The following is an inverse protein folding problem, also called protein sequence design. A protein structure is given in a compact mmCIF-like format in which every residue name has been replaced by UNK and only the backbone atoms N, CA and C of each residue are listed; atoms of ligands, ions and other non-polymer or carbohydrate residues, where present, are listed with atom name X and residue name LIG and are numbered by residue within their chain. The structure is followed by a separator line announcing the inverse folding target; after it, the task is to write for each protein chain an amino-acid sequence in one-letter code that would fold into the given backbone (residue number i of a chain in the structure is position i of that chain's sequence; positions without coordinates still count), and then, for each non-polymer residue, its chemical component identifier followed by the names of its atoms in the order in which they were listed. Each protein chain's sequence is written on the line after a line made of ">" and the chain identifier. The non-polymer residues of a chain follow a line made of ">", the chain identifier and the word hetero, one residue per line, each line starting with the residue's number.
data_IF_365912146042
#
_entry.id   IF_365912146042
#
_cell.length_a   1.000
_cell.length_b   1.000
_cell.length_c   1.000
_cell.angle_alpha   90.00
_cell.angle_beta   90.00
_cell.angle_gamma   90.00
#
_symmetry.space_group_name_H-M   'P 1'
#
loop_
_entity.id
_entity.type
_entity.pdbx_description
1 polymer ?
#
# COMPACT_ATOMS: atom_id res chain seq x y z
N UNK A 1 -9.84 16.72 -13.43
CA UNK A 1 -8.80 16.34 -12.51
C UNK A 1 -8.69 14.90 -12.77
N UNK A 2 -7.20 14.21 -13.14
CA UNK A 2 -7.30 13.08 -13.34
C UNK A 2 -5.84 12.82 -12.59
N UNK A 3 -6.03 11.81 -11.66
CA UNK A 3 -4.61 10.94 -11.24
C UNK A 3 -3.66 9.76 -11.42
N UNK A 4 -1.97 9.84 -11.39
CA UNK A 4 -2.11 8.96 -11.85
C UNK A 4 -0.63 8.80 -10.94
N UNK A 5 -0.36 7.35 -10.77
CA UNK A 5 1.12 7.55 -10.21
C UNK A 5 2.01 6.06 -10.51
N UNK A 6 3.26 6.48 -9.84
CA UNK A 6 3.80 5.81 -10.55
C UNK A 6 5.00 5.02 -8.65
N UNK A 7 5.06 3.56 -8.93
CA UNK A 7 6.21 3.18 -7.48
C UNK A 7 7.23 3.38 -7.67
N UNK A 8 7.80 3.95 -6.66
CA UNK A 8 9.64 3.62 -6.51
C UNK A 8 10.12 2.27 -7.21
N UNK A 9 10.91 2.64 -7.91
CA UNK A 9 11.97 1.87 -8.40
C UNK A 9 13.60 1.58 -7.58
N UNK A 10 14.06 0.39 -7.63
CA UNK A 10 15.37 0.35 -6.96
C UNK A 10 15.47 -0.93 -7.30
N UNK A 11 16.49 -1.05 -8.45
CA UNK A 11 17.24 -2.21 -8.83
C UNK A 11 16.61 -2.76 -9.92
N UNK A 12 15.56 -2.55 -10.65
CA UNK A 12 14.92 -2.62 -11.71
C UNK A 12 13.33 -3.52 -11.16
N UNK A 13 12.88 -3.08 -9.86
CA UNK A 13 11.68 -3.88 -9.26
C UNK A 13 11.41 -2.70 -8.54
N UNK A 14 9.93 -2.95 -8.44
CA UNK A 14 8.95 -1.86 -8.20
C UNK A 14 8.79 -2.22 -6.32
N UNK A 15 9.35 -0.67 -5.64
CA UNK A 15 9.39 -0.97 -4.10
C UNK A 15 7.46 -0.92 -3.96
N UNK A 16 7.09 -1.74 -3.98
CA UNK A 16 5.67 -2.47 -3.71
C UNK A 16 5.00 -3.43 -2.83
N UNK A 17 4.51 -3.32 -1.70
CA UNK A 17 3.56 -4.90 -1.20
C UNK A 17 2.49 -4.87 -2.05
N UNK A 18 2.62 -6.32 -2.32
CA UNK A 18 1.60 -6.64 -2.78
C UNK A 18 0.73 -8.14 -1.93
N UNK A 19 -0.86 -7.79 -1.54
CA UNK A 19 -1.72 -8.35 -0.89
C UNK A 19 -3.14 -9.03 -1.38
N UNK A 20 -3.69 -10.17 -0.68
CA UNK A 20 -4.59 -10.41 -1.23
C UNK A 20 -6.07 -10.46 0.27
N UNK A 21 -6.92 -10.08 0.32
CA UNK A 21 -7.84 -10.27 1.46
C UNK A 21 -8.29 -11.50 0.91
N UNK A 22 -9.01 -12.41 1.75
CA UNK A 22 -9.42 -13.50 1.31
C UNK A 22 -10.56 -13.65 2.54
N UNK A 23 -11.85 -14.51 2.06
CA UNK A 23 -12.66 -14.61 3.15
C UNK A 23 -12.92 -16.26 2.32
N UNK A 24 -12.93 -17.34 3.59
CA UNK A 24 -13.83 -18.65 2.85
C UNK A 24 -12.69 -19.00 1.48
N UNK A 25 -11.66 -18.95 1.82
CA UNK A 25 -11.09 -19.68 0.59
C UNK A 25 -10.94 -18.75 -0.94
N UNK A 26 -11.70 -17.29 -0.74
CA UNK A 26 -11.84 -16.55 -1.86
C UNK A 26 -11.24 -15.12 -1.97
N UNK A 27 -10.66 -15.08 -2.88
CA UNK A 27 -10.20 -13.34 -3.10
C UNK A 27 -11.62 -12.87 -3.05
N UNK A 28 -10.97 -11.52 -2.53
CA UNK A 28 -12.42 -10.30 -1.86
C UNK A 28 -11.52 -9.25 -2.89
N UNK A 29 -10.49 -8.55 -2.41
CA UNK A 29 -10.08 -7.68 -2.93
C UNK A 29 -8.31 -7.93 -3.10
N UNK A 30 -7.56 -7.38 -4.16
CA UNK A 30 -5.93 -7.54 -4.17
C UNK A 30 -5.89 -5.90 -3.84
N UNK A 31 -4.37 -5.87 -3.38
CA UNK A 31 -4.05 -4.64 -2.42
C UNK A 31 -2.68 -4.65 -2.98
N UNK A 32 -2.28 -3.33 -3.65
CA UNK A 32 -0.89 -2.84 -3.62
C UNK A 32 -0.77 -1.78 -3.19
N UNK A 33 0.53 -1.93 -2.14
CA UNK A 33 1.41 -0.63 -1.48
C UNK A 33 2.51 0.33 -1.33
N UNK A 34 2.30 0.98 -1.34
CA UNK A 34 3.73 1.43 -1.51
C UNK A 34 3.82 2.50 -0.81
N UNK A 35 5.28 2.89 -0.33
CA UNK A 35 5.67 3.85 0.55
C UNK A 35 6.63 4.61 -0.42
N UNK A 36 6.05 6.43 -0.18
CA UNK A 36 6.58 7.30 -0.92
C UNK A 36 6.45 6.83 -2.49
N UNK A 37 5.79 6.67 -3.24
CA UNK A 37 4.83 6.78 -4.13
C UNK A 37 4.81 7.84 -4.85
N UNK A 38 5.49 8.24 -6.22
CA UNK A 38 4.95 9.42 -7.29
C UNK A 38 3.79 9.70 -7.28
N UNK A 39 2.96 10.81 -6.87
CA UNK A 39 1.52 10.87 -7.11
C UNK A 39 1.31 12.32 -8.31
N UNK A 40 0.59 11.99 -9.34
CA UNK A 40 0.05 13.27 -10.41
C UNK A 40 -1.47 13.84 -10.00
N UNK A 41 -1.54 14.97 -9.99
CA UNK A 41 -3.03 15.28 -10.45
C UNK A 41 -2.62 16.56 -11.30
N UNK A 42 -3.48 15.82 -12.61
CA UNK A 42 -3.08 16.44 -13.75
C UNK A 42 -5.02 17.21 -14.06
N UNK A 43 -4.54 18.56 -14.54
CA UNK A 43 -5.97 19.39 -14.53
C UNK A 43 -5.66 19.12 -16.17
N UNK A 44 -7.04 18.40 -16.74
CA UNK A 44 -6.90 17.88 -18.16
C UNK A 44 -8.07 18.98 -18.85
N UNK A 45 -8.69 19.81 -18.16
CA UNK A 45 -9.82 20.76 -18.80
C UNK A 45 -10.91 21.47 -18.03
N UNK A 46 -11.83 22.22 -18.11
CA UNK A 46 -13.18 22.56 -18.02
C UNK A 46 -13.77 20.94 -17.42
N UNK A 47 -14.72 21.14 -16.26
CA UNK A 47 -15.76 19.91 -16.02
C UNK A 47 -16.70 20.01 -16.91
N UNK A 48 -17.32 21.30 -17.56
CA UNK A 48 -18.29 21.56 -18.51
C UNK A 48 -17.96 21.86 -19.96
N UNK A 49 -16.69 21.33 -20.44
CA UNK A 49 -16.19 21.92 -21.45
C UNK A 49 -17.52 20.62 -22.70
N UNK A 50 -16.94 21.68 -23.97
CA UNK A 50 -17.85 21.29 -25.06
C UNK A 50 -17.83 19.86 -25.47
N UNK A 51 -16.22 19.46 -25.98
CA UNK A 51 -15.65 18.31 -26.28
C UNK A 51 -14.10 17.65 -24.83
N UNK A 52 -15.02 16.56 -24.57
CA UNK A 52 -14.23 16.20 -24.01
C UNK A 52 -12.61 15.32 -24.33
N UNK A 53 -12.08 15.26 -25.48
CA UNK A 53 -10.93 14.09 -25.86
C UNK A 53 -10.53 15.71 -26.23
N UNK A 54 -10.61 16.74 -25.88
CA UNK A 54 -9.49 18.01 -25.99
C UNK A 54 -9.44 17.62 -24.27
N UNK A 55 -7.67 17.96 -24.28
CA UNK A 55 -7.52 18.17 -22.76
C UNK A 55 -6.55 19.10 -22.74
N UNK A 56 -6.12 19.90 -21.52
CA UNK A 56 -5.71 21.24 -21.52
C UNK A 56 -6.29 22.34 -21.23
N UNK A 57 -5.91 23.31 -21.92
CA UNK A 57 -5.99 25.05 -22.05
C UNK A 57 -4.48 25.58 -22.61
N UNK A 58 -5.40 26.51 -23.04
CA UNK A 58 -4.56 27.47 -23.47
C UNK A 58 -4.06 28.57 -23.10
N UNK A 59 -2.41 28.36 -23.76
CA UNK A 59 -1.30 29.19 -23.01
C UNK A 59 -0.59 30.07 -23.63
N UNK A 60 -0.17 30.82 -23.83
CA UNK A 60 0.90 31.95 -24.62
C UNK A 60 2.12 31.50 -24.22
N UNK A 61 3.10 31.06 -24.97
CA UNK A 61 4.22 30.72 -24.24
C UNK A 61 5.23 31.70 -24.49
N UNK A 62 5.19 32.38 -24.86
CA UNK A 62 6.22 33.77 -25.28
C UNK A 62 5.79 34.76 -23.94
N UNK A 63 4.86 34.43 -23.45
CA UNK A 63 4.11 35.20 -22.47
C UNK A 63 4.16 34.55 -20.97
N UNK A 64 3.60 33.28 -21.07
CA UNK A 64 3.09 32.54 -19.88
C UNK A 64 1.45 32.48 -19.28
N UNK A 65 1.09 33.56 -20.01
CA UNK A 65 -0.12 34.00 -19.55
C UNK A 65 -1.28 33.31 -20.25
N UNK A 66 -2.51 32.62 -19.80
CA UNK A 66 -3.52 32.01 -20.13
C UNK A 66 -4.30 32.74 -21.01
N UNK A 67 -4.61 31.28 -22.28
CA UNK A 67 -5.00 32.48 -23.36
C UNK A 67 -6.51 31.69 -23.69
N UNK A 68 -7.45 32.84 -24.46
CA UNK A 68 -8.84 32.26 -24.70
C UNK A 68 -8.90 30.61 -25.43
N UNK A 69 -9.99 30.18 -24.99
CA UNK A 69 -9.65 28.43 -25.28
C UNK A 69 -11.32 28.44 -25.03
N UNK A 70 -12.11 28.25 -26.43
CA UNK A 70 -13.29 27.65 -26.78
C UNK A 70 -14.00 26.74 -25.92
N UNK A 71 -13.07 25.82 -25.06
CA UNK A 71 -13.59 25.26 -24.04
C UNK A 71 -14.10 25.90 -23.02
N UNK A 72 -13.36 26.74 -23.16
CA UNK A 72 -13.98 27.85 -21.53
C UNK A 72 -15.11 27.82 -21.54
N UNK A 73 -15.75 28.58 -20.03
CA UNK A 73 -16.54 29.28 -19.97
C UNK A 73 -16.59 30.71 -20.57
N UNK A 74 -17.67 31.37 -20.80
CA UNK A 74 -18.24 32.58 -21.51
C UNK A 74 -17.01 33.71 -20.26
N UNK A 75 -17.08 33.24 -18.98
CA UNK A 75 -16.88 34.64 -17.55
C UNK A 75 -15.54 34.14 -18.01
N UNK A 76 -15.12 32.83 -18.10
CA UNK A 76 -13.30 32.67 -17.42
C UNK A 76 -12.53 32.90 -19.11
N UNK A 77 -13.28 33.43 -20.44
CA UNK A 77 -12.36 33.46 -21.53
C UNK A 77 -12.14 35.06 -21.70
N UNK A 78 -12.82 36.01 -20.54
CA UNK A 78 -13.33 37.46 -21.43
C UNK A 78 -11.83 37.86 -20.19
N UNK A 79 -11.33 37.36 -19.12
CA UNK A 79 -10.36 37.70 -18.28
C UNK A 79 -8.36 37.67 -19.17
N UNK A 80 -8.82 36.51 -20.18
CA UNK A 80 -7.78 36.77 -21.28
C UNK A 80 -7.51 37.44 -22.30
N UNK A 81 -7.12 39.35 -21.85
CA UNK A 81 -7.15 40.03 -22.43
C UNK A 81 -6.55 40.64 -23.31
N UNK A 82 -4.76 39.76 -23.44
CA UNK A 82 -3.65 40.08 -24.72
C UNK A 82 -3.74 39.70 -25.88
N UNK A 83 -2.54 40.02 -26.15
CA UNK A 83 -2.59 39.82 -27.79
C UNK A 83 -1.90 38.69 -28.03
N UNK A 84 -2.36 37.57 -28.27
CA UNK A 84 -1.84 36.26 -28.65
C UNK A 84 -0.86 35.83 -29.79
N UNK A 85 0.34 35.03 -29.56
CA UNK A 85 1.21 34.90 -30.56
C UNK A 85 1.42 33.65 -30.83
N UNK A 86 1.85 32.95 -29.61
CA UNK A 86 2.09 32.15 -29.49
C UNK A 86 1.33 30.78 -28.64
N UNK A 87 0.64 30.46 -29.07
CA UNK A 87 -0.35 29.69 -28.43
C UNK A 87 -0.28 28.07 -28.18
N UNK A 88 -0.02 27.67 -27.01
CA UNK A 88 -0.03 26.42 -27.05
C UNK A 88 -0.68 25.82 -26.09
N UNK A 89 -1.48 24.40 -25.92
CA UNK A 89 -2.28 24.05 -25.68
C UNK A 89 -1.61 22.77 -24.34
N UNK A 90 -1.46 22.74 -22.82
CA UNK A 90 -1.01 22.52 -21.89
C UNK A 90 -1.93 21.83 -21.08
N UNK A 91 -1.59 20.78 -19.97
CA UNK A 91 -2.28 20.04 -19.16
C UNK A 91 -1.18 20.22 -17.52
N UNK A 92 -1.62 21.40 -16.95
CA UNK A 92 -1.12 21.52 -15.91
C UNK A 92 -1.17 20.09 -14.65
N UNK A 93 -0.15 20.24 -13.72
CA UNK A 93 -0.07 18.88 -12.88
C UNK A 93 0.43 19.60 -11.55
N UNK A 94 0.36 18.78 -10.47
CA UNK A 94 0.98 18.95 -9.49
C UNK A 94 1.27 17.60 -9.25
N UNK A 95 2.58 17.39 -8.25
CA UNK A 95 3.39 15.71 -8.48
C UNK A 95 3.81 15.84 -7.11
N UNK A 96 3.31 14.72 -6.10
CA UNK A 96 3.87 15.36 -5.03
C UNK A 96 4.63 13.10 -4.72
N UNK A 97 4.81 13.22 -3.32
CA UNK A 97 5.20 11.86 -3.06
C UNK A 97 4.33 11.44 -1.52
N UNK A 98 3.51 10.36 -1.87
CA UNK A 98 2.52 9.81 -0.81
C UNK A 98 2.73 8.81 -0.68
N UNK A 99 2.69 7.99 0.82
CA UNK A 99 2.13 6.72 1.07
C UNK A 99 0.91 6.18 0.86
N UNK A 100 0.97 5.52 -0.14
CA UNK A 100 -0.58 4.89 -1.18
C UNK A 100 -0.82 3.61 -1.13
N UNK A 101 -2.32 3.40 -0.81
CA UNK A 101 -2.88 1.56 -1.07
C UNK A 101 -3.61 1.73 -1.98
N UNK A 102 -3.47 0.50 -3.15
CA UNK A 102 -4.59 0.30 -4.37
C UNK A 102 -5.57 -0.87 -3.77
N UNK A 103 -6.87 -0.60 -3.74
CA UNK A 103 -7.50 -1.60 -3.33
C UNK A 103 -8.58 -2.11 -4.13
N UNK A 104 -8.23 -3.26 -5.19
CA UNK A 104 -8.74 -3.83 -6.38
C UNK A 104 -9.55 -4.80 -5.89
N UNK A 105 -10.83 -4.55 -6.58
CA UNK A 105 -12.07 -5.85 -6.40
C UNK A 105 -11.70 -7.26 -6.88
N UNK A 106 -11.76 -8.13 -6.38
CA UNK A 106 -11.17 -9.31 -7.07
C UNK A 106 -12.86 -9.41 -8.74
N UNK A 107 -13.84 -9.14 -8.31
CA UNK A 107 -14.99 -9.38 -9.23
C UNK A 107 -15.26 -8.13 -9.40
N UNK A 108 -15.52 -7.44 -10.76
CA UNK A 108 -16.35 -6.22 -10.75
C UNK A 108 -17.77 -5.84 -9.93
N UNK A 109 -16.91 -4.59 -9.34
CA UNK A 109 -18.24 -3.60 -8.94
C UNK A 109 -18.90 -2.60 -9.61
N UNK A 110 -20.06 -2.50 -9.54
CA UNK A 110 -21.45 -1.66 -10.01
C UNK A 110 -20.68 -0.73 -9.37
N UNK A 111 -20.89 0.57 -10.13
CA UNK A 111 -20.78 2.01 -9.62
C UNK A 111 -20.86 2.65 -8.54
N UNK A 112 -22.27 2.67 -7.80
CA UNK A 112 -22.80 2.56 -6.49
C UNK A 112 -21.75 1.88 -5.74
N UNK A 113 -21.98 1.00 -6.12
CA UNK A 113 -21.10 -0.63 -5.23
C UNK A 113 -19.89 -0.12 -4.59
N UNK A 114 -18.90 -0.07 -5.85
CA UNK A 114 -17.83 0.59 -5.19
C UNK A 114 -17.63 2.00 -4.14
N UNK A 115 -18.50 2.74 -4.96
CA UNK A 115 -18.27 4.14 -4.35
C UNK A 115 -18.90 3.97 -2.91
N UNK A 116 -19.83 3.31 -2.47
CA UNK A 116 -20.22 3.00 -1.26
C UNK A 116 -18.92 1.98 -0.39
N UNK A 117 -18.71 1.51 -0.80
CA UNK A 117 -17.90 0.63 -0.16
C UNK A 117 -16.63 1.29 0.07
N UNK A 118 -15.89 2.29 -0.67
CA UNK A 118 -14.79 3.42 -1.16
C UNK A 118 -14.87 4.22 0.21
N UNK A 119 -16.11 4.97 0.32
CA UNK A 119 -16.68 5.92 1.82
C UNK A 119 -16.99 5.12 3.21
N UNK A 120 -17.44 3.86 3.16
CA UNK A 120 -17.39 2.91 4.17
C UNK A 120 -16.25 2.24 4.84
N UNK A 121 -14.91 2.29 3.74
CA UNK A 121 -14.03 1.55 4.29
C UNK A 121 -13.09 3.29 4.44
N UNK A 122 -13.12 4.08 4.13
CA UNK A 122 -12.30 5.31 4.75
C UNK A 122 -12.47 5.75 5.96
N UNK A 123 -14.05 5.71 6.26
CA UNK A 123 -14.87 6.41 7.68
C UNK A 123 -13.89 5.02 8.49
N UNK A 124 -13.86 3.72 8.15
CA UNK A 124 -13.63 2.73 8.88
C UNK A 124 -12.44 2.61 9.35
N UNK A 125 -11.24 3.23 8.42
CA UNK A 125 -9.89 3.34 9.25
C UNK A 125 -10.29 4.34 9.18
N UNK A 126 -10.32 5.75 9.15
CA UNK A 126 -10.40 7.03 10.09
C UNK A 126 -10.77 6.61 11.83
N UNK A 127 -12.05 6.02 11.82
CA UNK A 127 -12.57 5.71 13.26
C UNK A 127 -11.52 4.63 13.94
N UNK A 128 -10.87 3.24 13.06
CA UNK A 128 -10.15 2.40 13.51
C UNK A 128 -8.94 3.19 13.82
N UNK A 129 -8.47 3.95 13.40
CA UNK A 129 -6.82 4.09 13.47
C UNK A 129 -6.89 5.56 14.02
N UNK A 130 -7.99 6.63 14.43
CA UNK A 130 -8.26 7.67 14.93
C UNK A 130 -7.55 9.06 14.43
N UNK A 131 -7.98 8.90 12.98
CA UNK A 131 -7.25 9.70 12.27
C UNK A 131 -8.36 10.82 11.52
N UNK A 132 -8.22 11.89 11.16
CA UNK A 132 -8.93 13.36 10.91
C UNK A 132 -9.09 12.67 9.26
N UNK A 133 -10.27 13.25 8.69
CA UNK A 133 -11.12 13.30 7.37
C UNK A 133 -9.77 13.69 6.31
N UNK A 134 -9.28 14.52 6.65
CA UNK A 134 -8.10 15.46 6.25
C UNK A 134 -6.66 14.66 6.08
N UNK A 135 -6.54 13.74 6.91
CA UNK A 135 -5.19 12.57 6.64
C UNK A 135 -5.23 11.21 6.00
N UNK A 136 -6.38 11.13 5.35
CA UNK A 136 -6.23 9.87 4.39
C UNK A 136 -7.51 9.64 3.56
N UNK A 137 -6.92 10.54 2.05
CA UNK A 137 -7.48 10.78 0.93
C UNK A 137 -7.89 10.08 0.29
N UNK A 138 -9.10 9.63 -0.38
CA UNK A 138 -9.76 8.35 -0.99
C UNK A 138 -9.78 8.90 -2.72
N UNK A 139 -9.87 8.47 -3.60
CA UNK A 139 -9.83 8.29 -5.03
C UNK A 139 -10.15 7.33 -5.68
N UNK A 140 -11.47 7.29 -7.08
CA UNK A 140 -11.50 5.95 -7.67
C UNK A 140 -10.38 6.31 -8.90
N UNK A 141 -9.78 5.05 -9.24
CA UNK A 141 -9.03 4.76 -10.57
C UNK A 141 -9.72 3.93 -11.51
N UNK A 142 -9.78 4.88 -12.84
CA UNK A 142 -8.24 5.56 -13.31
C UNK A 142 -9.23 6.98 -13.20
N UNK A 143 -10.50 6.85 -13.07
CA UNK A 143 -11.25 8.19 -12.66
C UNK A 143 -12.86 7.70 -11.83
N UNK A 144 -13.48 9.25 -11.98
CA UNK A 144 -15.16 8.83 -10.93
C UNK A 144 -15.98 8.23 -11.87
N UNK A 145 -15.78 8.22 -13.44
CA UNK A 145 -16.59 7.76 -14.60
C UNK A 145 -16.51 6.18 -15.06
N UNK A 146 -15.14 5.76 -14.54
CA UNK A 146 -14.70 4.65 -14.35
C UNK A 146 -14.16 4.36 -13.50
N UNK A 147 -14.88 3.33 -12.13
CA UNK A 147 -14.74 3.22 -11.00
C UNK A 147 -13.83 1.66 -10.73
N UNK A 148 -12.62 1.49 -11.49
CA UNK A 148 -12.49 0.00 -10.89
C UNK A 148 -11.26 -0.55 -9.77
N UNK A 149 -10.78 0.73 -9.33
CA UNK A 149 -9.60 0.39 -8.25
C UNK A 149 -9.97 1.43 -6.92
N UNK A 150 -9.83 1.44 -5.65
CA UNK A 150 -9.93 2.21 -4.67
C UNK A 150 -8.20 2.86 -4.73
N UNK A 151 -8.10 4.07 -4.54
CA UNK A 151 -6.90 4.42 -4.09
C UNK A 151 -7.00 5.44 -2.96
N UNK A 152 -6.17 4.73 -1.73
CA UNK A 152 -6.26 5.66 -0.32
C UNK A 152 -4.95 6.17 -0.92
N UNK A 153 -5.02 7.39 -0.32
CA UNK A 153 -3.36 8.06 0.47
C UNK A 153 -3.70 8.85 1.35
N UNK A 154 -2.09 8.84 1.76
CA UNK A 154 -1.53 9.45 2.96
C UNK A 154 -1.48 11.33 2.63
N UNK A 155 -2.58 12.40 3.32
CA UNK A 155 -2.16 13.59 2.16
C UNK A 155 -1.36 14.25 3.76
N UNK A 156 -1.19 13.48 4.91
CA UNK A 156 -0.25 14.57 5.67
C UNK A 156 0.78 14.45 5.38
N UNK A 157 2.53 15.32 5.19
CA UNK A 157 3.17 15.16 5.03
C UNK A 157 4.16 14.58 6.47
N UNK A 158 5.15 13.48 5.53
CA UNK A 158 5.55 11.90 6.09
C UNK A 158 4.37 11.15 6.22
N UNK A 159 3.46 11.12 5.92
CA UNK A 159 2.13 9.78 5.98
C UNK A 159 1.86 9.84 7.34
N UNK A 160 0.58 9.61 7.64
CA UNK A 160 -0.09 8.85 9.10
C UNK A 160 0.29 7.49 9.12
N UNK A 161 0.85 6.81 8.53
CA UNK A 161 1.40 5.56 8.35
C UNK A 161 0.15 4.24 8.76
N UNK A 162 -1.14 4.97 8.56
CA UNK A 162 -2.39 3.69 9.13
C UNK A 162 -2.09 3.11 7.54
N UNK A 163 -1.69 3.28 6.21
CA UNK A 163 -2.02 2.52 5.42
C UNK A 163 -0.49 1.69 5.97
N UNK A 164 0.30 1.30 6.50
CA UNK A 164 1.26 0.42 7.04
C UNK A 164 0.38 -0.55 8.26
N UNK A 165 -0.17 0.05 8.79
CA UNK A 165 -0.91 -0.09 10.25
C UNK A 165 -1.52 -1.16 9.52
N UNK A 166 -2.77 -0.79 8.25
CA UNK A 166 -3.46 -2.19 7.98
C UNK A 166 -2.73 -2.95 7.13
N UNK A 167 -1.91 -2.88 6.90
CA UNK A 167 -1.24 -4.06 6.05
C UNK A 167 -0.64 -4.75 6.78
N UNK A 168 -0.29 -3.78 8.40
CA UNK A 168 0.84 -4.93 9.23
C UNK A 168 -0.03 -5.83 10.02
N UNK A 169 -1.20 -5.90 10.79
CA UNK A 169 -2.14 -7.33 10.86
C UNK A 169 -3.20 -7.69 9.79
N UNK A 170 -2.86 -8.96 10.46
CA UNK A 170 -4.15 -9.90 9.65
C UNK A 170 -5.23 -10.16 9.45
N UNK A 171 -5.52 -9.13 10.71
CA UNK A 171 -6.84 -8.85 11.27
C UNK A 171 -7.50 -7.44 11.25
N UNK A 172 -6.45 -6.40 10.77
CA UNK A 172 -6.44 -4.92 10.92
C UNK A 172 -7.66 -4.58 10.08
N UNK A 173 -7.67 -5.34 8.57
CA UNK A 173 -8.80 -5.32 7.26
C UNK A 173 -10.30 -5.67 8.54
N UNK A 174 -10.36 -6.50 8.53
CA UNK A 174 -11.51 -7.25 9.61
C UNK A 174 -12.31 -6.25 10.90
N UNK A 175 -11.52 -5.80 11.53
CA UNK A 175 -11.28 -4.55 12.60
C UNK A 175 -11.83 -3.37 12.03
N UNK A 176 -11.38 -2.64 10.89
CA UNK A 176 -11.77 -1.10 9.99
C UNK A 176 -13.16 -1.62 9.38
N UNK A 177 -13.66 -3.33 9.28
CA UNK A 177 -15.15 -3.31 8.19
C UNK A 177 -16.15 -3.58 9.34
N UNK A 178 -15.18 -3.79 10.72
CA UNK A 178 -16.74 -3.68 11.48
C UNK A 178 -16.73 -2.10 12.02
N UNK A 179 -15.96 -1.25 11.96
CA UNK A 179 -15.98 0.00 12.29
C UNK A 179 -17.18 0.68 11.06
N UNK A 180 -16.99 0.08 9.82
CA UNK A 180 -17.46 0.44 8.50
C UNK A 180 -18.75 -0.18 9.23
N UNK A 181 -19.53 -1.42 9.36
CA UNK A 181 -20.54 -1.21 9.48
C UNK A 181 -21.35 -0.51 10.64
N UNK A 182 -20.47 -0.58 12.08
CA UNK A 182 -21.00 0.68 13.20
C UNK A 182 -21.18 1.89 12.04
N UNK A 183 -20.30 2.66 11.62
CA UNK A 183 -20.40 3.97 11.25
C UNK A 183 -21.89 3.69 9.75
N UNK A 184 -22.00 2.77 9.26
CA UNK A 184 -23.83 2.64 8.18
C UNK A 184 -24.17 2.17 9.04
N UNK A 185 -24.73 2.32 10.73
CA UNK A 185 -26.08 2.16 11.51
C UNK A 185 -26.24 0.93 11.09
N UNK A 186 -25.37 -0.05 11.24
CA UNK A 186 -25.80 -1.76 11.85
C UNK A 186 -25.28 -2.22 12.80
N UNK A 187 -25.65 -3.10 13.67
CA UNK A 187 -25.42 -3.91 14.60
C UNK A 187 -25.42 -5.12 14.90
N UNK A 188 -24.63 -5.96 15.46
CA UNK A 188 -24.40 -7.27 15.54
C UNK A 188 -23.93 -7.77 16.99
N UNK A 189 -24.41 -9.02 17.64
CA UNK A 189 -24.86 -9.48 18.91
C UNK A 189 -23.83 -10.40 19.14
N UNK A 190 -23.33 -10.92 17.76
CA UNK A 190 -22.54 -12.43 16.85
C UNK A 190 -21.29 -12.19 16.22
N UNK A 191 -20.61 -10.79 16.34
CA UNK A 191 -19.39 -10.85 15.16
C UNK A 191 -19.58 -10.86 14.05
N UNK A 192 -20.98 -10.18 13.46
CA UNK A 192 -21.13 -10.25 12.24
C UNK A 192 -21.33 -12.26 11.75
N UNK A 193 -21.26 -12.65 12.67
CA UNK A 193 -21.69 -14.04 12.09
C UNK A 193 -23.31 -14.40 11.48
N UNK A 194 -23.92 -13.64 11.72
CA UNK A 194 -25.70 -13.68 11.22
C UNK A 194 -25.25 -12.15 10.46
N UNK A 195 -26.84 -11.73 9.51
CA UNK A 195 -27.03 -10.70 9.05
C UNK A 195 -27.18 -9.96 10.09
N UNK A 196 -26.37 -8.50 9.15
CA UNK A 196 -26.18 -7.70 10.55
C UNK A 196 -28.19 -6.59 10.71
N UNK A 197 -28.26 -6.41 12.08
CA UNK A 197 -29.26 -5.34 12.47
C UNK A 197 -29.17 -4.24 11.86
N UNK A 198 -30.11 -3.21 10.57
CA UNK A 198 -30.16 -1.75 10.96
C UNK A 198 -30.70 -1.06 12.17
N UNK A 199 -30.04 -0.13 12.58
CA UNK A 199 -30.19 0.62 13.67
C UNK A 199 -30.78 2.03 13.44
N UNK A 200 -30.56 2.65 12.21
CA UNK A 200 -30.80 3.76 11.69
C UNK A 200 -32.36 3.24 11.05
N UNK A 201 -33.28 3.75 11.20
CA UNK A 201 -34.66 3.51 10.48
C UNK A 201 -34.65 4.91 9.60
N UNK A 202 -34.41 5.66 10.29
CA UNK A 202 -34.17 7.29 9.53
C UNK A 202 -32.98 7.76 8.83
N UNK A 203 -31.76 6.71 8.65
CA UNK A 203 -30.91 7.25 7.70
C UNK A 203 -31.37 6.30 6.18
N UNK A 204 -31.89 6.62 5.12
CA UNK A 204 -31.92 6.02 4.37
C UNK A 204 -30.57 5.16 3.30
N UNK A 205 -30.07 5.93 2.04
CA UNK A 205 -28.93 5.77 1.71
C UNK A 205 -27.74 6.00 2.02
N UNK A 206 -27.77 7.37 3.02
CA UNK A 206 -26.35 7.97 3.53
C UNK A 206 -26.96 8.94 4.20
N UNK A 207 -26.01 9.68 5.57
CA UNK A 207 -26.40 10.70 6.24
C UNK A 207 -24.68 11.20 6.34
N UNK A 208 -24.39 12.79 7.11
CA UNK A 208 -23.44 13.15 7.79
C UNK A 208 -22.69 12.94 8.59
N UNK A 209 -23.70 11.69 9.45
CA UNK A 209 -23.29 10.91 10.68
C UNK A 209 -22.23 9.86 9.74
N UNK A 210 -22.81 9.03 8.89
CA UNK A 210 -21.98 7.97 8.06
C UNK A 210 -21.12 8.17 6.94
N UNK A 211 -21.54 8.16 6.07
CA UNK A 211 -20.48 7.93 4.89
C UNK A 211 -20.57 9.54 3.86
N UNK A 212 -21.87 10.33 4.45
CA UNK A 212 -21.67 11.66 3.67
C UNK A 212 -20.92 12.50 4.24
N UNK A 213 -19.95 13.14 3.14
CA UNK A 213 -19.18 14.63 3.67
C UNK A 213 -19.27 15.34 2.67
N UNK A 214 -18.39 16.58 3.07
CA UNK A 214 -18.55 17.74 1.97
C UNK A 214 -17.28 17.31 1.06
N UNK A 215 -16.37 16.53 1.04
CA UNK A 215 -15.07 16.10 -0.05
C UNK A 215 -15.87 14.52 -0.86
N UNK A 216 -16.88 14.32 -0.18
CA UNK A 216 -17.71 13.24 -1.46
C UNK A 216 -18.96 13.74 -1.84
N UNK A 217 -19.04 15.02 -1.94
CA UNK A 217 -20.56 15.60 -2.59
C UNK A 217 -20.67 15.22 -3.93
N UNK A 218 -19.94 15.53 -4.69
CA UNK A 218 -20.39 14.80 -5.99
C UNK A 218 -20.26 13.37 -6.29
N UNK A 219 -20.14 12.60 -5.61
CA UNK A 219 -20.65 10.84 -5.12
C UNK A 219 -21.76 11.37 -4.77
N UNK A 220 -22.01 11.75 -4.21
CA UNK A 220 -23.39 11.38 -2.93
C UNK A 220 -24.75 10.90 -3.47
N UNK A 221 -24.37 10.93 -4.90
CA UNK A 221 -26.14 10.16 -5.37
C UNK A 221 -25.52 8.86 -6.01
N UNK A 222 -24.27 8.27 -5.85
CA UNK A 222 -24.01 6.82 -5.61
C UNK A 222 -23.68 6.03 -4.73
N UNK A 223 -24.01 7.04 -3.32
CA UNK A 223 -23.69 6.38 -1.93
C UNK A 223 -25.16 5.76 -1.39
N UNK A 224 -24.83 4.27 -0.95
CA UNK A 224 -26.30 3.64 -0.63
C UNK A 224 -25.50 2.80 0.61
N UNK A 225 -25.67 3.31 1.84
CA UNK A 225 -25.42 1.95 3.08
C UNK A 225 -25.78 0.42 2.57
N UNK A 226 -27.16 1.09 2.15
CA UNK A 226 -28.30 -0.38 2.41
C UNK A 226 -28.14 -1.43 1.00
N UNK A 227 -27.07 -0.93 0.33
CA UNK A 227 -26.89 -1.71 -0.77
C UNK A 227 -26.48 -3.44 -0.49
N UNK A 228 -26.83 -4.14 -0.80
CA UNK A 228 -27.02 -5.45 -0.23
C UNK A 228 -25.65 -6.33 -0.85
N UNK A 229 -25.09 -6.07 -1.37
CA UNK A 229 -23.60 -6.64 -2.10
C UNK A 229 -22.77 -5.88 -1.58
N UNK A 230 -22.61 -4.36 -0.85
CA UNK A 230 -21.25 -3.78 -0.09
C UNK A 230 -21.94 -4.39 1.09
N UNK A 231 -22.90 -4.48 1.93
CA UNK A 231 -23.41 -4.98 2.71
C UNK A 231 -22.70 -6.56 3.01
N UNK A 232 -22.50 -6.99 2.81
CA UNK A 232 -22.22 -8.92 2.53
C UNK A 232 -20.31 -8.14 2.39
N UNK A 233 -19.93 -7.66 1.47
CA UNK A 233 -18.44 -7.63 0.96
C UNK A 233 -18.28 -6.62 2.64
N UNK A 234 -19.21 -5.93 3.33
CA UNK A 234 -18.37 -5.61 4.43
C UNK A 234 -18.38 -6.55 5.90
N UNK A 235 -19.91 -7.34 5.71
CA UNK A 235 -19.81 -8.81 6.42
C UNK A 235 -18.25 -9.89 6.05
N UNK A 236 -18.21 -9.90 5.05
CA UNK A 236 -17.01 -11.12 4.79
C UNK A 236 -15.90 -9.69 5.03
N UNK A 237 -15.77 -8.81 5.15
CA UNK A 237 -14.08 -8.22 5.90
C UNK A 237 -14.31 -8.66 6.85
N UNK A 238 -15.12 -8.48 7.52
CA UNK A 238 -14.94 -9.07 9.05
C UNK A 238 -14.06 -10.01 9.66
N UNK A 239 -14.47 -11.18 8.83
CA UNK A 239 -14.07 -12.48 9.06
C UNK A 239 -12.75 -12.42 7.48
N UNK A 240 -12.15 -11.48 6.88
CA UNK A 240 -11.26 -11.87 5.59
C UNK A 240 -9.72 -11.95 6.50
N UNK A 241 -8.94 -12.49 6.18
CA UNK A 241 -7.33 -12.33 6.21
C UNK A 241 -6.94 -11.81 5.19
N UNK A 242 -5.73 -11.25 5.22
CA UNK A 242 -4.82 -10.64 4.47
C UNK A 242 -3.46 -11.38 4.82
N UNK A 243 -3.71 -11.91 3.22
CA UNK A 243 -3.02 -12.67 2.55
C UNK A 243 -1.57 -11.62 2.11
N UNK A 244 -0.46 -11.58 2.55
CA UNK A 244 0.56 -11.17 1.71
C UNK A 244 0.97 -11.37 0.68
N UNK A 245 1.53 -11.33 -0.65
CA UNK A 245 2.23 -12.24 -1.82
C UNK A 245 3.57 -11.28 -1.30
N UNK A 246 4.42 -12.68 -0.77
CA UNK A 246 6.06 -12.25 -0.41
C UNK A 246 6.45 -11.55 -1.58
N UNK A 247 6.61 -10.61 -1.81
CA UNK A 247 7.77 -9.23 -2.62
C UNK A 247 7.01 -10.18 -4.10
N UNK A 248 5.61 -9.86 -4.26
CA UNK A 248 4.92 -10.46 -5.46
C UNK A 248 5.30 -12.02 -6.27
N UNK A 249 5.26 -12.82 -5.38
CA UNK A 249 5.16 -14.50 -5.38
C UNK A 249 4.34 -14.91 -3.75
N UNK A 250 3.92 -16.15 -4.28
CA UNK A 250 3.37 -17.07 -3.12
C UNK A 250 4.34 -17.67 -2.01
N UNK A 251 3.62 -17.30 -0.70
CA UNK A 251 4.51 -17.73 0.24
C UNK A 251 5.25 -19.12 0.41
N UNK A 252 4.53 -20.26 -0.78
CA UNK A 252 4.94 -21.46 -1.06
C UNK A 252 6.73 -21.50 -2.42
N UNK A 253 6.19 -20.51 -2.66
CA UNK A 253 7.29 -19.88 -3.75
C UNK A 253 8.61 -19.51 -3.61
N UNK A 254 7.98 -18.62 -2.27
CA UNK A 254 9.57 -18.30 -1.90
C UNK A 254 10.15 -19.39 -0.58
N UNK A 255 9.71 -19.58 -0.21
CA UNK A 255 10.52 -21.24 0.65
C UNK A 255 11.31 -22.06 -0.47
N UNK A 256 10.67 -22.39 -1.19
CA UNK A 256 11.04 -23.43 -2.55
C UNK A 256 12.39 -22.56 -2.61
N UNK A 257 12.10 -21.42 -3.24
CA UNK A 257 13.29 -20.52 -3.60
C UNK A 257 14.60 -20.03 -2.69
N UNK A 258 13.83 -20.07 -1.83
CA UNK A 258 14.81 -19.73 -0.46
C UNK A 258 16.10 -20.85 -0.36
N UNK A 259 15.03 -22.24 -0.28
CA UNK A 259 15.32 -23.71 -0.14
C UNK A 259 16.44 -24.05 -1.31
N UNK A 260 15.87 -23.48 -2.68
CA UNK A 260 16.77 -24.02 -3.17
C UNK A 260 18.03 -23.03 -3.79
N UNK A 261 17.96 -21.82 -3.66
CA UNK A 261 18.98 -20.90 -3.68
C UNK A 261 20.49 -21.04 -2.17
N UNK A 262 19.78 -21.88 -1.50
CA UNK A 262 20.47 -22.23 0.04
C UNK A 262 21.37 -23.20 -0.67
N UNK A 263 22.77 -22.90 -0.69
CA UNK A 263 24.26 -23.70 -1.20
C UNK A 263 24.40 -24.62 0.04
N UNK A 264 24.01 -24.38 0.88
CA UNK A 264 24.44 -25.46 2.28
C UNK A 264 23.79 -25.51 2.95
N UNK A 265 23.61 -27.49 3.71
CA UNK A 265 23.26 -27.93 4.81
C UNK A 265 22.44 -27.02 6.02
N UNK A 266 23.39 -25.94 6.19
CA UNK A 266 23.32 -25.41 7.61
C UNK A 266 22.80 -23.88 7.04
N UNK A 267 22.54 -23.64 5.84
CA UNK A 267 21.51 -22.15 5.58
C UNK A 267 20.31 -22.79 5.59
N UNK A 268 19.95 -24.03 5.02
CA UNK A 268 18.56 -24.94 5.19
C UNK A 268 18.25 -25.32 6.54
N UNK A 269 19.39 -25.55 7.58
CA UNK A 269 18.83 -25.81 8.58
C UNK A 269 18.55 -24.60 9.49
N UNK A 270 18.97 -22.92 9.02
CA UNK A 270 18.91 -22.33 9.57
C UNK A 270 16.80 -21.32 9.15
N UNK A 271 17.21 -21.71 7.78
CA UNK A 271 15.69 -21.08 7.04
C UNK A 271 14.82 -22.60 7.70
N UNK A 272 14.64 -23.51 7.86
CA UNK A 272 13.89 -24.51 8.94
C UNK A 272 13.63 -24.18 10.68
N UNK A 273 14.55 -23.94 10.91
CA UNK A 273 14.45 -23.17 12.20
C UNK A 273 13.69 -21.77 12.33
N UNK A 274 14.34 -21.04 11.10
CA UNK A 274 13.23 -19.75 11.22
C UNK A 274 11.80 -19.53 11.24
N UNK A 275 11.59 -20.86 10.47
CA UNK A 275 10.05 -21.33 10.08
C UNK A 275 9.68 -21.94 11.45
N UNK A 276 10.33 -22.67 11.98
CA UNK A 276 9.72 -23.83 13.09
C UNK A 276 9.30 -22.86 14.32
N UNK A 277 9.59 -21.74 14.39
CA UNK A 277 10.31 -21.15 15.33
C UNK A 277 8.87 -19.63 15.38
N UNK A 278 8.39 -19.69 14.01
CA UNK A 278 7.60 -18.47 13.88
C UNK A 278 8.21 -17.16 13.68
N UNK A 279 9.21 -17.32 13.44
CA UNK A 279 10.38 -16.15 13.69
C UNK A 279 9.90 -15.10 11.88
N UNK A 280 10.32 -14.21 11.79
CA UNK A 280 10.48 -13.43 10.07
C UNK A 280 10.93 -13.80 8.79
N UNK A 281 10.33 -14.25 8.13
CA UNK A 281 11.52 -14.95 7.09
C UNK A 281 11.93 -13.67 6.25
N UNK A 282 13.30 -14.03 5.66
CA UNK A 282 14.59 -13.11 5.13
C UNK A 282 13.47 -12.42 3.87
N UNK A 283 13.81 -11.76 3.29
CA UNK A 283 13.33 -11.19 1.81
C UNK A 283 13.90 -11.65 0.55
N UNK A 284 15.57 -12.07 0.91
CA UNK A 284 16.43 -12.66 -0.41
C UNK A 284 17.19 -13.73 -0.13
N UNK A 285 17.89 -14.46 -0.53
CA UNK A 285 19.38 -15.02 -0.41
C UNK A 285 20.30 -14.30 -1.20
N UNK A 286 21.37 -14.77 -0.84
CA UNK A 286 22.85 -14.66 -2.09
C UNK A 286 22.54 -13.48 -2.86
N UNK A 287 21.95 -12.74 -1.87
CA UNK A 287 22.37 -11.08 -3.11
C UNK A 287 23.56 -10.97 -3.09
N UNK A 288 24.20 -10.18 -4.36
CA UNK A 288 25.43 -9.43 -4.27
C UNK A 288 25.10 -8.09 -4.36
N UNK A 289 25.89 -7.84 -2.84
CA UNK A 289 25.77 -6.60 -2.95
C UNK A 289 27.31 -5.75 -3.03
N UNK A 290 27.24 -4.83 -4.43
CA UNK A 290 28.16 -4.76 -5.67
C UNK A 290 29.02 -3.85 -5.27
N UNK A 291 28.71 -3.16 -4.30
CA UNK A 291 29.61 -1.86 -3.26
C UNK A 291 30.23 -2.41 -2.23
N UNK A 292 29.92 -3.75 -1.81
CA UNK A 292 30.84 -4.07 -0.70
C UNK A 292 31.54 -5.68 -1.38
N UNK A 293 31.38 -5.36 -2.60
CA UNK A 293 31.88 -7.09 -2.80
C UNK A 293 32.02 -8.48 -2.11
N UNK A 294 30.71 -8.11 -1.43
CA UNK A 294 29.94 -9.67 -0.75
C UNK A 294 28.57 -9.85 -1.05
N UNK A 295 28.35 -11.63 -0.43
CA UNK A 295 27.04 -12.16 -0.73
C UNK A 295 26.62 -12.87 0.24
N UNK A 296 26.01 -12.03 1.47
CA UNK A 296 25.66 -12.31 2.30
C UNK A 296 24.53 -13.97 2.42
N UNK A 297 24.64 -15.05 3.15
CA UNK A 297 23.58 -15.29 2.85
C UNK A 297 22.33 -15.27 2.62
N UNK A 298 21.34 -14.44 3.78
CA UNK A 298 20.31 -13.79 3.84
C UNK A 298 20.40 -12.21 3.97
N UNK A 299 19.37 -11.89 3.81
CA UNK A 299 18.62 -10.53 3.78
C UNK A 299 17.39 -10.04 4.01
N UNK A 300 17.04 -8.88 5.40
CA UNK A 300 16.26 -8.51 5.37
C UNK A 300 16.36 -6.65 5.12
N UNK A 301 15.75 -6.05 4.57
CA UNK A 301 15.48 -4.82 3.96
C UNK A 301 14.58 -4.13 5.31
N UNK A 302 13.87 -4.51 5.76
CA UNK A 302 13.73 -3.26 6.97
C UNK A 302 13.37 -4.50 8.58
N UNK A 303 13.34 -3.58 9.64
CA UNK A 303 13.59 -2.65 9.62
C UNK A 303 15.61 -2.25 9.82
N UNK A 304 15.53 -1.57 8.75
CA UNK A 304 17.36 -1.47 8.92
C UNK A 304 17.82 -2.66 7.78
N UNK A 305 18.17 -2.20 6.58
CA UNK A 305 18.92 -3.00 5.84
C UNK A 305 19.89 -4.07 6.35
N UNK A 306 19.77 -5.55 6.61
CA UNK A 306 20.07 -6.52 7.54
C UNK A 306 21.02 -7.64 6.45
N UNK A 307 22.12 -7.76 6.67
CA UNK A 307 22.68 -8.74 5.90
C UNK A 307 23.23 -10.18 7.37
N UNK A 308 22.58 -11.18 6.72
CA UNK A 308 22.77 -12.27 7.80
C UNK A 308 23.97 -13.15 6.81
N UNK A 309 25.04 -13.76 7.82
CA UNK A 309 25.68 -14.82 7.49
C UNK A 309 25.75 -15.81 8.59
N UNK A 310 25.53 -17.13 7.78
CA UNK A 310 25.43 -18.52 7.97
C UNK A 310 27.07 -18.77 7.76
N UNK A 311 27.70 -18.81 9.15
CA UNK A 311 29.47 -19.27 9.13
C UNK A 311 29.79 -20.90 9.41
N UNK A 312 29.99 -21.36 8.37
CA UNK A 312 30.17 -22.74 8.24
C UNK A 312 31.78 -23.00 8.57
N UNK A 313 31.85 -24.55 8.75
CA UNK A 313 33.30 -25.00 8.99
C UNK A 313 34.50 -24.15 8.12
N UNK A 314 34.21 -23.71 6.55
CA UNK A 314 35.41 -23.05 6.52
C UNK A 314 35.73 -21.76 6.22
N UNK A 315 35.18 -21.09 7.45
CA UNK A 315 35.74 -19.90 8.39
C UNK A 315 36.91 -19.44 9.11
N UNK A 316 36.81 -20.69 9.93
CA UNK A 316 38.04 -21.53 10.59
C UNK A 316 39.39 -21.25 9.90
N UNK A 317 39.74 -20.60 9.06
CA UNK A 317 41.21 -20.44 8.79
C UNK A 317 41.25 -18.39 8.97
N UNK A 318 42.56 -18.34 9.19
CA UNK A 318 43.31 -16.72 10.10
C UNK A 318 42.99 -15.83 9.07
N UNK A 319 42.99 -16.35 7.95
CA UNK A 319 43.04 -15.03 6.68
C UNK A 319 42.03 -14.56 6.31
N UNK A 320 40.55 -15.73 6.33
CA UNK A 320 39.03 -15.58 6.04
C UNK A 320 38.26 -14.88 7.50
N UNK A 321 38.84 -14.85 8.53
CA UNK A 321 38.17 -14.12 9.70
C UNK A 321 38.87 -12.59 9.76
N UNK A 322 40.07 -12.20 9.44
CA UNK A 322 40.21 -10.67 8.96
C UNK A 322 39.43 -10.48 7.63
N UNK A 323 39.38 -10.63 6.39
CA UNK A 323 38.38 -10.57 5.40
C UNK A 323 37.05 -10.02 5.92
N UNK A 324 36.40 -11.18 6.46
CA UNK A 324 34.80 -11.26 7.30
C UNK A 324 34.82 -10.22 8.49
N UNK A 325 35.71 -9.83 9.02
CA UNK A 325 35.67 -8.26 10.14
C UNK A 325 35.71 -7.07 9.16
N UNK A 326 36.48 -7.10 8.02
CA UNK A 326 36.70 -6.15 7.47
C UNK A 326 35.24 -5.77 6.27
N UNK A 327 34.50 -6.56 6.05
CA UNK A 327 33.49 -6.60 5.57
C UNK A 327 32.13 -6.38 6.03
N UNK A 328 32.26 -6.76 7.41
CA UNK A 328 31.47 -6.57 8.53
C UNK A 328 31.91 -4.69 8.74
N UNK A 329 32.44 -4.30 8.91
CA UNK A 329 33.39 -3.15 9.50
C UNK A 329 32.38 -2.00 8.56
N UNK A 330 33.00 -2.31 7.01
CA UNK A 330 32.14 -1.77 6.17
C UNK A 330 30.85 -1.26 5.73
N UNK A 331 29.69 -2.73 6.06
CA UNK A 331 28.67 -2.52 5.93
C UNK A 331 28.41 -1.61 7.20
N UNK A 332 28.61 -2.33 8.29
CA UNK A 332 28.14 -1.26 9.52
C UNK A 332 28.36 0.09 9.42
N UNK A 333 29.85 0.77 9.10
CA UNK A 333 29.84 1.99 8.56
C UNK A 333 28.85 2.16 7.42
N UNK A 334 28.38 1.54 6.65
CA UNK A 334 27.08 2.41 5.86
C UNK A 334 26.25 2.11 6.39
N UNK A 335 25.72 1.68 7.55
CA UNK A 335 24.28 1.36 8.15
C UNK A 335 23.84 0.15 7.78
N UNK A 336 24.35 -0.72 7.35
CA UNK A 336 23.67 -1.97 7.51
C UNK A 336 23.98 -2.67 8.60
N UNK A 337 23.26 -3.04 8.94
CA UNK A 337 23.33 -4.19 10.16
C UNK A 337 23.63 -5.94 9.94
N UNK A 338 24.63 -6.02 10.70
CA UNK A 338 25.31 -7.36 10.26
C UNK A 338 25.14 -8.42 11.21
N UNK A 339 24.62 -9.55 10.55
CA UNK A 339 24.02 -10.64 12.16
C UNK A 339 24.78 -12.14 11.56
N UNK A 340 25.50 -12.62 12.67
CA UNK A 340 25.98 -13.42 11.90
C UNK A 340 26.08 -14.57 12.23
N UNK A 341 25.36 -16.15 12.20
CA UNK A 341 24.98 -17.22 12.90
C UNK A 341 25.78 -18.21 13.13
N UNK A 342 26.75 -18.67 13.65
CA UNK A 342 27.57 -19.55 14.33
C UNK A 342 26.90 -21.27 13.33
N UNK A 343 27.83 -22.25 13.13
CA UNK A 343 27.12 -23.51 12.82
C UNK A 343 26.48 -24.37 14.48
N UNK A 344 26.95 -23.76 15.60
CA UNK A 344 26.56 -24.43 16.80
C UNK A 344 24.99 -23.82 16.62
N UNK A 345 23.57 -24.64 16.21
CA UNK A 345 22.54 -24.21 16.12
C UNK A 345 21.74 -24.14 17.57
N UNK A 346 22.53 -24.63 18.67
CA UNK A 346 21.92 -24.19 20.25
C UNK A 346 22.66 -22.55 20.89
N UNK A 347 23.04 -22.40 19.85
CA UNK A 347 23.64 -20.18 19.87
C UNK A 347 22.55 -19.60 19.53
N UNK A 348 21.60 -20.41 18.19
CA UNK A 348 20.91 -19.26 17.37
C UNK A 348 19.70 -18.91 18.19
N UNK A 349 18.77 -19.20 19.10
CA UNK A 349 18.12 -18.68 19.77
C UNK A 349 18.28 -17.51 21.02
N UNK A 350 19.67 -17.45 21.14
CA UNK A 350 19.86 -16.05 21.58
C UNK A 350 20.43 -15.16 21.17
N UNK A 351 20.71 -15.76 19.41
CA UNK A 351 21.04 -14.75 18.17
C UNK A 351 19.60 -13.51 17.87
N UNK A 352 18.72 -14.68 17.57
CA UNK A 352 17.52 -13.95 17.64
C UNK A 352 16.78 -13.12 18.59
N UNK A 353 16.83 -13.73 19.54
CA UNK A 353 16.50 -12.58 21.05
C UNK A 353 17.62 -11.47 21.20
N UNK A 354 18.37 -11.37 20.59
CA UNK A 354 19.04 -9.85 20.61
C UNK A 354 18.51 -9.18 19.37
N UNK A 355 17.93 -9.36 18.53
CA UNK A 355 17.40 -8.64 17.14
C UNK A 355 16.02 -8.82 16.88
N UNK A 356 15.09 -8.84 17.96
CA UNK A 356 13.71 -8.90 17.82
C UNK A 356 12.89 -7.65 16.77
N UNK A 357 13.65 -6.72 16.49
CA UNK A 357 13.09 -5.99 15.60
C UNK A 357 13.38 -6.37 14.20
N UNK A 358 14.31 -7.35 13.69
CA UNK A 358 14.78 -7.37 12.84
C UNK A 358 13.96 -8.91 12.35
N UNK A 359 14.23 -10.09 13.35
CA UNK A 359 13.29 -11.05 13.17
C UNK A 359 11.86 -11.35 13.59
N UNK A 360 11.28 -10.56 14.24
CA UNK A 360 10.18 -10.72 15.07
C UNK A 360 10.24 -11.46 16.86
N UNK A 361 9.49 -11.36 17.00
CA UNK A 361 9.37 -12.24 18.57
C UNK A 361 8.86 -13.55 18.07
N UNK A 362 9.20 -14.39 18.55
CA UNK A 362 8.52 -15.73 18.23
C UNK A 362 7.46 -15.92 19.29
N UNK A 363 6.36 -16.55 18.43
CA UNK A 363 5.28 -17.51 18.68
C UNK A 363 5.16 -17.69 19.76
N UNK A 364 4.68 -17.41 20.74
CA UNK A 364 4.63 -18.03 22.33
C UNK A 364 3.17 -19.08 22.00
#
# INVERSE_FOLDING_TARGET
>A
MQTTLQFAESGGRLKRVVATIVHGGKPLFNLQYAAAATVWRINLGWRRRKEKSILGFNIDAATGYWSKDDQAPVDQNDAADQAERHIQRISPYVEDRRNLLLLRPAEPLEAEEITTLQYALKRGIEERFQIEEAELMVEPLPNRDHRQTILFYEAAEGGAGVLTRLLGSPEAIGEVARKALEICHYRSDDDWHTPPRNDSDECEAGCYRCLLSYYNQPDHALIDRRNPRVLELLVALTRARLERAAGGRSGADQKTRLAQISGSSLERAWLAFVEEHGYRPPDDAQVLIEHFATRPDFVYREPGQTAVYIDGPHHEQPQREKIDRETTAKLEAAGVVVVRFPREQAQWPAIFARYPEIFGAPDR
#
